data_IF_177934310790
#
_entry.id   IF_177934310790
#
_cell.length_a   1.000
_cell.length_b   1.000
_cell.length_c   1.000
_cell.angle_alpha   90.00
_cell.angle_beta   90.00
_cell.angle_gamma   90.00
#
_symmetry.space_group_name_H-M   'P 1'
#
loop_
_entity.id
_entity.type
_entity.pdbx_description
1 polymer ?
#
# COMPACT_ATOMS: atom_id res chain seq x y z
N UNK A 1 -38.84 -21.80 1.89
CA UNK A 1 -39.63 -21.01 0.98
C UNK A 1 -38.32 -20.09 0.65
N UNK A 2 -38.86 -19.40 -0.47
CA UNK A 2 -38.54 -18.32 -1.58
C UNK A 2 -37.48 -16.70 -0.68
N UNK A 3 -37.44 -16.59 0.42
CA UNK A 3 -37.05 -15.40 1.11
C UNK A 3 -35.50 -16.18 1.43
N UNK A 4 -36.46 -17.67 2.36
CA UNK A 4 -35.12 -18.63 2.80
C UNK A 4 -33.45 -18.69 1.73
N UNK A 5 -34.17 -19.37 0.56
CA UNK A 5 -33.23 -19.50 -0.65
C UNK A 5 -32.97 -17.70 -1.24
N UNK A 6 -33.35 -16.66 -1.37
CA UNK A 6 -32.84 -15.53 -1.84
C UNK A 6 -31.65 -15.44 -0.68
N UNK A 7 -32.30 -15.12 0.92
CA UNK A 7 -30.74 -15.34 1.92
C UNK A 7 -29.60 -15.68 1.47
N UNK A 8 -29.55 -17.33 0.82
CA UNK A 8 -28.88 -18.06 0.83
C UNK A 8 -27.93 -18.01 -0.62
N UNK A 9 -28.44 -17.61 -1.14
CA UNK A 9 -27.61 -16.58 -2.64
C UNK A 9 -26.79 -15.35 -2.47
N UNK A 10 -27.90 -14.82 -1.21
CA UNK A 10 -26.83 -13.62 -0.90
C UNK A 10 -25.82 -14.18 -0.39
N UNK A 11 -25.95 -15.07 0.60
CA UNK A 11 -24.44 -15.52 1.34
C UNK A 11 -23.61 -15.70 0.62
N UNK A 12 -23.74 -16.51 -0.82
CA UNK A 12 -23.12 -17.36 -1.48
C UNK A 12 -22.60 -16.03 -2.15
N UNK A 13 -23.14 -14.76 -2.66
CA UNK A 13 -22.45 -14.01 -3.58
C UNK A 13 -21.47 -13.10 -2.30
N UNK A 14 -21.86 -12.82 -0.64
CA UNK A 14 -20.60 -12.29 0.00
C UNK A 14 -19.78 -13.50 -0.03
N UNK A 15 -19.93 -14.62 0.60
CA UNK A 15 -18.58 -15.25 -0.04
C UNK A 15 -17.43 -15.05 -1.69
N UNK A 16 -18.25 -15.21 -2.27
CA UNK A 16 -17.66 -15.20 -3.81
C UNK A 16 -17.28 -13.41 -3.78
N UNK A 17 -17.73 -12.52 -2.97
CA UNK A 17 -17.38 -11.03 -3.36
C UNK A 17 -16.47 -10.69 -2.58
N UNK A 18 -16.23 -11.46 -1.21
CA UNK A 18 -15.03 -11.05 -0.23
C UNK A 18 -13.99 -12.04 -1.10
N UNK A 19 -13.80 -13.09 -1.52
CA UNK A 19 -13.05 -13.85 -2.68
C UNK A 19 -12.48 -12.80 -3.51
N UNK A 20 -13.19 -12.24 -3.88
CA UNK A 20 -12.81 -11.59 -5.19
C UNK A 20 -12.16 -10.26 -4.87
N UNK A 21 -12.84 -9.30 -3.77
CA UNK A 21 -11.96 -8.19 -3.45
C UNK A 21 -10.61 -8.59 -2.31
N UNK A 22 -10.43 -9.88 -1.72
CA UNK A 22 -9.37 -10.15 -1.58
C UNK A 22 -8.54 -10.19 -2.39
N UNK A 23 -9.00 -11.15 -3.59
CA UNK A 23 -7.82 -11.04 -4.86
C UNK A 23 -7.07 -9.90 -4.89
N UNK A 24 -8.44 -9.07 -5.64
CA UNK A 24 -7.87 -7.55 -6.11
C UNK A 24 -7.40 -6.67 -4.93
N UNK A 25 -7.26 -6.93 -3.68
CA UNK A 25 -6.18 -6.28 -2.70
C UNK A 25 -5.14 -7.05 -2.72
N UNK A 26 -4.91 -8.47 -3.54
CA UNK A 26 -3.38 -8.86 -3.40
C UNK A 26 -2.85 -8.38 -4.48
N UNK A 27 -3.68 -8.23 -5.68
CA UNK A 27 -3.29 -7.97 -7.04
C UNK A 27 -2.48 -6.21 -6.70
N UNK A 28 -3.55 -5.63 -6.21
CA UNK A 28 -3.24 -4.41 -6.07
C UNK A 28 -1.80 -4.21 -5.02
N UNK A 29 -1.46 -5.03 -4.06
CA UNK A 29 -0.41 -5.10 -2.94
C UNK A 29 0.87 -5.18 -3.79
N UNK A 30 0.45 -6.44 -4.66
CA UNK A 30 2.21 -6.48 -5.21
C UNK A 30 1.98 -5.57 -6.72
N UNK A 31 1.43 -5.07 -6.92
CA UNK A 31 1.69 -3.71 -8.55
C UNK A 31 2.08 -2.73 -7.59
N UNK A 32 1.94 -2.39 -5.94
CA UNK A 32 2.33 -1.06 -5.46
C UNK A 32 4.01 -1.87 -5.27
N UNK A 33 4.22 -2.77 -4.40
CA UNK A 33 5.43 -3.39 -4.46
C UNK A 33 6.36 -3.39 -5.23
N UNK A 34 5.99 -4.28 -6.36
CA UNK A 34 6.63 -4.01 -7.74
C UNK A 34 6.64 -2.37 -8.36
N UNK A 35 6.28 -1.44 -8.51
CA UNK A 35 6.47 -0.47 -8.40
C UNK A 35 7.09 0.39 -7.95
N UNK A 36 6.88 -0.01 -6.28
CA UNK A 36 7.97 0.66 -5.30
C UNK A 36 9.89 0.10 -5.70
N UNK A 37 10.10 -1.27 -5.80
CA UNK A 37 10.83 -2.03 -6.61
C UNK A 37 11.36 -1.35 -7.61
N UNK A 38 10.80 -0.78 -8.66
CA UNK A 38 11.17 0.17 -10.11
C UNK A 38 11.70 1.17 -9.33
N UNK A 39 10.89 1.94 -8.97
CA UNK A 39 11.16 3.19 -8.65
C UNK A 39 12.62 3.13 -7.55
N UNK A 40 12.91 2.27 -6.90
CA UNK A 40 14.06 2.45 -5.45
C UNK A 40 15.48 1.76 -6.72
N UNK A 41 15.05 1.04 -7.47
CA UNK A 41 16.27 0.79 -8.93
C UNK A 41 16.51 1.74 -9.44
N UNK A 42 15.27 2.41 -10.05
CA UNK A 42 15.61 3.95 -11.10
C UNK A 42 16.23 4.90 -10.00
N UNK A 43 16.23 4.78 -9.49
CA UNK A 43 16.79 6.23 -7.98
C UNK A 43 18.46 5.69 -7.73
N UNK A 44 18.21 4.19 -7.46
CA UNK A 44 19.51 3.67 -7.01
C UNK A 44 20.67 3.82 -8.48
N UNK A 45 20.19 3.52 -9.81
CA UNK A 45 21.07 3.60 -10.97
C UNK A 45 21.20 5.38 -11.15
N UNK A 46 20.32 6.46 -10.87
CA UNK A 46 20.69 7.41 -10.61
C UNK A 46 21.80 8.30 -10.05
N UNK A 47 21.59 7.48 -8.59
CA UNK A 47 23.06 7.58 -7.75
C UNK A 47 24.41 7.25 -8.74
N UNK A 48 23.97 6.26 -8.94
CA UNK A 48 24.98 5.76 -9.71
C UNK A 48 26.00 6.06 -10.51
N UNK A 49 25.15 6.55 -11.72
CA UNK A 49 25.13 7.37 -12.76
C UNK A 49 26.14 8.60 -12.05
N UNK A 50 25.01 9.24 -11.51
CA UNK A 50 26.16 10.73 -10.70
C UNK A 50 27.21 10.31 -9.85
N UNK A 51 27.76 9.30 -9.08
CA UNK A 51 29.11 9.14 -8.52
C UNK A 51 30.05 9.04 -9.17
N UNK A 52 29.82 8.17 -10.32
CA UNK A 52 30.44 8.24 -12.03
C UNK A 52 30.47 9.84 -12.25
N UNK A 53 29.78 10.46 -12.77
CA UNK A 53 29.96 12.35 -13.36
C UNK A 53 30.79 12.78 -11.91
N UNK A 54 30.24 12.57 -10.96
CA UNK A 54 31.39 13.14 -9.96
C UNK A 54 32.84 12.82 -10.07
N UNK A 55 32.95 10.91 -9.79
CA UNK A 55 34.26 10.77 -9.85
C UNK A 55 34.97 11.30 -11.44
N UNK A 56 34.55 11.27 -12.11
CA UNK A 56 35.03 11.68 -13.78
C UNK A 56 35.05 13.18 -13.82
N UNK A 57 34.10 14.24 -12.96
CA UNK A 57 34.87 15.38 -12.87
C UNK A 57 35.80 15.56 -11.69
N UNK A 58 36.06 15.13 -11.03
CA UNK A 58 36.81 15.24 -9.89
C UNK A 58 38.28 14.73 -10.30
N UNK A 59 38.44 13.63 -11.08
CA UNK A 59 39.49 13.28 -12.09
C UNK A 59 40.25 14.48 -12.62
N UNK A 60 39.07 14.44 -13.66
CA UNK A 60 39.69 15.57 -14.50
C UNK A 60 40.25 16.98 -14.07
N UNK A 61 39.38 17.13 -12.79
CA UNK A 61 40.26 18.48 -12.45
C UNK A 61 41.41 18.34 -11.94
N UNK A 62 41.61 16.59 -11.05
CA UNK A 62 42.92 16.80 -10.59
C UNK A 62 44.31 16.77 -11.64
N UNK A 63 43.33 16.02 -12.97
CA UNK A 63 44.60 15.51 -14.21
C UNK A 63 44.77 17.26 -14.90
N UNK A 64 43.99 17.78 -14.89
CA UNK A 64 44.63 19.71 -15.04
C UNK A 64 46.15 20.03 -14.57
N UNK A 65 46.30 19.09 -13.21
CA UNK A 65 47.98 19.97 -13.00
C UNK A 65 47.87 20.88 -11.76
N UNK A 66 47.01 21.88 -12.20
CA UNK A 66 46.69 22.79 -11.15
C UNK A 66 46.57 22.56 -9.75
N UNK A 67 47.74 22.64 -9.38
CA UNK A 67 48.20 22.30 -7.29
C UNK A 67 48.08 23.65 -6.99
N UNK A 68 46.88 23.82 -6.04
CA UNK A 68 46.24 25.46 -5.78
C UNK A 68 45.07 25.09 -4.98
N UNK A 69 44.82 26.75 -4.31
CA UNK A 69 43.54 26.44 -3.41
C UNK A 69 42.46 26.23 -4.38
N UNK A 70 41.93 26.98 -5.98
CA UNK A 70 41.60 26.97 -6.64
C UNK A 70 40.98 25.71 -7.25
N UNK A 71 41.76 24.39 -7.50
CA UNK A 71 41.51 23.12 -7.57
C UNK A 71 41.17 22.39 -6.44
N UNK A 72 41.64 22.60 -5.07
CA UNK A 72 40.94 21.88 -4.03
C UNK A 72 39.57 22.34 -4.14
N UNK A 73 38.95 23.85 -3.95
CA UNK A 73 37.89 24.56 -3.94
C UNK A 73 36.66 23.70 -5.25
N UNK A 74 37.31 23.83 -5.96
CA UNK A 74 36.65 23.05 -7.08
C UNK A 74 36.24 21.51 -6.82
N UNK A 75 37.35 20.54 -6.40
CA UNK A 75 36.72 19.34 -5.85
C UNK A 75 36.15 19.51 -5.01
N UNK A 76 36.12 20.13 -4.03
CA UNK A 76 35.22 20.51 -3.06
C UNK A 76 34.14 20.63 -3.13
N UNK A 77 34.01 21.59 -3.84
CA UNK A 77 32.36 22.06 -4.61
C UNK A 77 31.88 20.43 -5.23
N UNK A 78 32.60 19.93 -6.22
CA UNK A 78 31.81 18.10 -6.71
C UNK A 78 31.26 17.16 -5.67
N UNK A 79 32.52 17.06 -4.64
CA UNK A 79 32.34 16.47 -3.64
C UNK A 79 30.87 16.66 -2.85
N UNK A 80 30.71 18.37 -2.43
CA UNK A 80 29.72 18.69 -2.01
C UNK A 80 28.54 18.68 -2.93
N UNK A 81 28.44 18.71 -4.07
CA UNK A 81 27.20 18.43 -4.93
C UNK A 81 27.14 16.85 -5.29
N UNK A 82 27.39 15.87 -5.15
CA UNK A 82 27.26 14.89 -4.82
C UNK A 82 26.60 14.08 -3.76
N UNK A 83 27.30 14.78 -2.50
CA UNK A 83 26.69 14.67 -1.41
C UNK A 83 24.99 15.07 -0.98
N UNK A 84 25.02 16.35 -2.05
CA UNK A 84 23.56 17.14 -1.62
C UNK A 84 23.04 16.35 -3.13
N UNK A 85 23.29 15.86 -3.96
CA UNK A 85 22.37 14.83 -4.73
C UNK A 85 21.51 13.28 -4.21
N UNK A 86 23.12 12.96 -3.28
CA UNK A 86 22.84 11.39 -2.54
C UNK A 86 21.73 11.40 -1.37
N UNK A 87 21.74 13.09 -1.08
CA UNK A 87 20.56 13.22 -0.29
C UNK A 87 19.10 13.23 -0.42
N UNK A 88 19.29 14.26 -1.86
CA UNK A 88 18.04 14.36 -2.32
C UNK A 88 17.05 13.02 -2.51
N UNK A 89 18.51 11.78 -3.23
CA UNK A 89 18.17 10.26 -3.49
C UNK A 89 17.32 9.98 -2.10
N UNK A 90 18.12 10.27 -1.29
CA UNK A 90 17.83 9.46 0.20
C UNK A 90 16.35 9.86 0.36
N UNK A 91 16.01 11.20 0.53
CA UNK A 91 15.00 11.37 0.84
C UNK A 91 13.57 10.96 -0.02
N UNK A 92 14.19 11.16 -1.59
CA UNK A 92 13.19 10.30 -2.59
C UNK A 92 12.96 9.43 -2.09
N UNK A 93 13.68 8.16 -1.96
CA UNK A 93 13.42 6.73 -1.39
C UNK A 93 12.29 7.06 -0.17
N UNK A 94 12.65 7.65 1.27
CA UNK A 94 12.05 7.81 2.14
C UNK A 94 10.41 8.55 1.63
N UNK A 95 10.07 9.33 0.66
CA UNK A 95 8.98 9.64 0.17
C UNK A 95 8.11 8.21 -0.05
N UNK A 96 9.09 7.14 -1.07
CA UNK A 96 8.13 6.47 -1.68
C UNK A 96 7.98 5.33 -0.97
N UNK A 97 8.34 5.27 0.24
CA UNK A 97 8.36 4.39 1.35
C UNK A 97 7.14 4.79 2.11
N UNK A 98 6.75 5.86 2.67
CA UNK A 98 5.62 6.45 3.06
C UNK A 98 4.33 6.81 2.10
N UNK A 99 4.65 6.69 0.69
CA UNK A 99 3.60 6.64 -0.32
C UNK A 99 3.00 5.19 -0.41
N UNK A 100 4.19 4.44 -0.40
CA UNK A 100 4.04 3.12 -0.54
C UNK A 100 2.97 2.14 0.99
N UNK A 101 3.59 2.82 1.71
CA UNK A 101 3.16 2.68 3.34
C UNK A 101 0.97 3.01 3.25
N UNK A 102 1.32 3.92 2.57
CA UNK A 102 -0.35 5.24 2.57
C UNK A 102 -1.16 4.23 1.42
N UNK A 103 -0.53 4.07 0.65
CA UNK A 103 -1.33 2.97 -0.55
C UNK A 103 -1.64 1.85 -0.11
N UNK A 104 -0.45 0.87 0.72
CA UNK A 104 -1.25 -0.46 1.04
C UNK A 104 -2.29 -0.12 2.51
N UNK A 105 -2.15 0.87 3.21
CA UNK A 105 -3.44 1.11 4.10
C UNK A 105 -4.80 1.61 3.60
N UNK A 106 -4.42 2.29 2.01
CA UNK A 106 -5.21 2.46 1.22
C UNK A 106 -6.63 1.76 1.26
N UNK A 107 -5.32 0.69 0.35
CA UNK A 107 -6.40 -0.54 -0.10
C UNK A 107 -6.48 -1.65 0.99
N UNK A 108 -6.44 -2.00 2.09
CA UNK A 108 -6.87 -2.73 2.91
C UNK A 108 -8.12 -1.74 3.31
N UNK A 109 -8.14 -0.71 3.71
CA UNK A 109 -9.77 0.20 4.16
C UNK A 109 -10.43 -0.17 3.26
N UNK A 110 -9.93 0.07 1.96
CA UNK A 110 -11.18 -0.22 0.58
C UNK A 110 -11.89 -1.53 1.06
N UNK A 111 -10.92 -3.03 0.93
CA UNK A 111 -10.84 -3.95 1.20
C UNK A 111 -12.17 -4.55 2.41
N UNK A 112 -11.40 -3.69 3.57
CA UNK A 112 -12.76 -4.13 4.37
C UNK A 112 -13.79 -3.01 4.53
N UNK A 113 -13.92 -2.19 3.51
CA UNK A 113 -15.59 -1.24 3.19
C UNK A 113 -15.91 -1.78 2.35
N UNK A 114 -15.72 -2.99 1.44
CA UNK A 114 -16.38 -3.89 1.08
C UNK A 114 -17.08 -4.99 1.62
N UNK A 115 -16.29 -5.53 1.94
CA UNK A 115 -16.65 -6.70 3.32
C UNK A 115 -17.51 -6.67 3.93
N UNK A 116 -17.37 -5.59 4.53
CA UNK A 116 -18.09 -4.53 5.34
C UNK A 116 -19.77 -4.63 5.20
N UNK A 117 -19.72 -4.17 3.55
CA UNK A 117 -20.78 -3.97 3.17
C UNK A 117 -21.61 -5.03 2.07
N UNK A 118 -20.80 -6.04 1.92
CA UNK A 118 -21.27 -7.48 1.75
C UNK A 118 -21.86 -8.36 2.92
N UNK A 119 -20.94 -8.43 3.86
CA UNK A 119 -21.63 -8.69 5.55
C UNK A 119 -22.82 -8.61 5.54
N UNK A 120 -22.81 -7.24 5.71
CA UNK A 120 -24.51 -6.07 6.15
C UNK A 120 -25.34 -6.85 5.42
N UNK A 121 -25.48 -6.74 3.96
CA UNK A 121 -26.35 -7.47 2.73
C UNK A 121 -27.03 -8.96 3.22
N UNK A 122 -26.08 -9.99 3.80
CA UNK A 122 -26.53 -10.86 3.75
C UNK A 122 -27.08 -10.96 5.16
N UNK A 123 -26.70 -9.95 6.29
CA UNK A 123 -27.32 -10.00 7.67
C UNK A 123 -28.86 -9.39 7.18
N UNK A 124 -28.70 -8.28 6.61
CA UNK A 124 -30.08 -8.31 6.15
C UNK A 124 -31.24 -8.76 5.21
N UNK A 125 -30.54 -9.64 4.06
CA UNK A 125 -31.41 -10.78 4.06
C UNK A 125 -31.99 -11.86 4.59
N UNK A 126 -31.05 -12.17 5.24
CA UNK A 126 -31.41 -13.64 6.89
C UNK A 126 -32.33 -12.41 7.54
N UNK A 127 -32.49 -11.27 8.02
CA UNK A 127 -33.21 -10.87 8.47
C UNK A 127 -34.72 -10.74 8.08
N UNK A 128 -35.10 -10.19 7.28
CA UNK A 128 -36.12 -10.10 5.97
C UNK A 128 -36.43 -11.93 5.40
N UNK A 129 -36.20 -13.34 6.24
CA UNK A 129 -36.93 -14.36 6.52
C UNK A 129 -38.10 -13.98 7.73
N UNK A 130 -39.16 -14.66 6.96
CA UNK A 130 -40.14 -14.55 8.15
C UNK A 130 -40.55 -15.57 8.99
N UNK A 131 -41.13 -15.29 10.04
CA UNK A 131 -41.65 -16.32 11.03
C UNK A 131 -40.39 -17.41 11.83
N UNK A 132 -41.25 -18.33 12.06
CA UNK A 132 -40.38 -19.64 12.74
C UNK A 132 -38.73 -20.02 11.98
N UNK A 133 -38.41 -19.59 11.17
CA UNK A 133 -36.97 -19.58 10.33
C UNK A 133 -36.50 -18.21 11.49
N UNK A 134 -37.00 -17.16 11.83
CA UNK A 134 -36.10 -16.04 11.86
C UNK A 134 -36.01 -16.07 13.30
N UNK A 135 -36.42 -17.28 14.33
CA UNK A 135 -35.43 -16.99 15.32
C UNK A 135 -34.50 -17.82 15.88
N UNK A 136 -34.81 -18.92 15.09
CA UNK A 136 -32.66 -19.78 15.06
C UNK A 136 -31.70 -18.78 14.04
N UNK A 137 -32.26 -18.18 12.66
CA UNK A 137 -31.57 -17.09 12.23
C UNK A 137 -31.26 -15.94 12.78
N UNK A 138 -32.16 -15.33 14.01
CA UNK A 138 -32.20 -14.33 14.71
C UNK A 138 -30.83 -14.75 15.33
N UNK A 139 -30.29 -15.74 16.04
CA UNK A 139 -29.60 -15.85 16.85
C UNK A 139 -28.25 -15.71 16.10
N UNK A 140 -28.16 -15.82 14.70
CA UNK A 140 -26.64 -16.17 14.04
C UNK A 140 -26.68 -14.64 13.30
N UNK A 141 -28.42 -13.95 13.33
CA UNK A 141 -27.74 -12.64 13.34
C UNK A 141 -27.18 -11.73 14.22
N UNK A 142 -27.42 -12.37 15.55
CA UNK A 142 -26.84 -11.30 16.52
C UNK A 142 -25.19 -11.37 16.77
N UNK A 143 -24.72 -12.96 16.35
CA UNK A 143 -23.73 -13.05 16.51
C UNK A 143 -22.91 -12.41 15.56
N UNK A 144 -23.80 -12.20 14.61
CA UNK A 144 -22.78 -11.75 13.27
C UNK A 144 -22.93 -10.04 13.60
N UNK A 145 -24.12 -9.50 14.15
CA UNK A 145 -23.75 -8.09 14.33
C UNK A 145 -23.22 -7.44 15.36
N UNK A 146 -23.12 -8.52 17.09
CA UNK A 146 -22.08 -8.62 18.00
C UNK A 146 -20.46 -8.16 17.26
N UNK A 147 -20.73 -9.20 16.29
CA UNK A 147 -18.95 -9.02 15.50
C UNK A 147 -18.60 -8.03 14.98
N UNK A 148 -19.71 -7.43 14.26
CA UNK A 148 -19.58 -5.86 13.23
C UNK A 148 -19.63 -4.98 14.18
N UNK A 149 -20.60 -5.01 15.28
CA UNK A 149 -20.70 -3.76 16.01
C UNK A 149 -19.90 -3.70 17.67
N UNK A 150 -18.94 -4.69 17.38
CA UNK A 150 -17.62 -4.55 18.51
C UNK A 150 -17.25 -3.43 18.08
N UNK A 151 -16.82 -2.38 18.82
CA UNK A 151 -16.21 -0.79 18.37
C UNK A 151 -15.01 -1.32 18.35
N UNK A 152 -14.16 -0.61 17.16
CA UNK A 152 -12.54 -0.80 17.10
C UNK A 152 -12.06 -0.80 18.06
N UNK A 153 -12.42 0.03 19.35
CA UNK A 153 -11.70 -0.30 20.52
C UNK A 153 -11.88 -1.90 20.97
N UNK A 154 -12.48 -2.92 20.54
CA UNK A 154 -11.86 -4.16 20.74
C UNK A 154 -10.65 -4.68 19.84
N UNK A 155 -10.26 -3.93 19.07
CA UNK A 155 -9.02 -4.23 18.04
C UNK A 155 -7.96 -3.02 18.11
N UNK A 156 -8.26 -2.08 19.09
CA UNK A 156 -6.95 -1.48 19.16
C UNK A 156 -6.49 -2.05 20.43
#
# INVERSE_FOLDING_TARGET
GAAKDKANQVAEQERQGVQSAEDNKRQKQLALSEGKQEKKAAARQDKFAKTIDTLVATKALLAKGQAGNTTNLLVMDQIRQGANYNEKIRQSIESMDRQYLFDIKSTEAEYQGIRNRLRSNTIEAYNAIPSTGSILLGAVGSAFNTEVSRPDGAFS
#
